data_IF_413546271701
#
_entry.id   IF_413546271701
#
_cell.length_a   1.000
_cell.length_b   1.000
_cell.length_c   1.000
_cell.angle_alpha   90.00
_cell.angle_beta   90.00
_cell.angle_gamma   90.00
#
_symmetry.space_group_name_H-M   'P 1'
#
loop_
_entity.id
_entity.type
_entity.pdbx_description
1 polymer ?
#
# COMPACT_ATOMS: atom_id res chain seq x y z
N UNK A 1 -17.07 -33.45 -14.01
CA UNK A 1 -16.74 -32.20 -12.57
C UNK A 1 -17.65 -30.93 -13.18
N UNK A 2 -18.38 -31.04 -12.32
CA UNK A 2 -19.47 -29.27 -12.63
C UNK A 2 -18.39 -28.34 -11.99
N UNK A 3 -17.28 -27.54 -13.40
CA UNK A 3 -16.49 -26.46 -12.79
C UNK A 3 -18.24 -25.24 -12.37
N UNK A 4 -17.46 -25.46 -11.18
CA UNK A 4 -18.40 -24.34 -10.41
C UNK A 4 -18.12 -23.08 -10.45
N UNK A 5 -18.60 -22.34 -11.73
CA UNK A 5 -18.13 -20.94 -12.04
C UNK A 5 -17.74 -20.26 -10.69
N UNK A 6 -16.98 -19.46 -10.48
CA UNK A 6 -16.67 -18.36 -9.24
C UNK A 6 -17.89 -17.05 -9.83
N UNK A 7 -18.71 -17.38 -8.11
CA UNK A 7 -19.29 -16.01 -8.27
C UNK A 7 -18.88 -14.79 -8.69
N UNK A 8 -19.48 -13.89 -9.65
CA UNK A 8 -18.46 -12.59 -10.08
C UNK A 8 -18.87 -11.02 -9.41
N UNK A 9 -19.54 -11.30 -7.81
CA UNK A 9 -19.50 -10.36 -7.30
C UNK A 9 -18.19 -10.88 -5.56
N UNK A 10 -17.43 -9.75 -5.66
CA UNK A 10 -16.59 -9.55 -4.36
C UNK A 10 -16.75 -9.93 -3.24
N UNK A 11 -16.76 -11.32 -2.74
CA UNK A 11 -17.12 -11.89 -1.17
C UNK A 11 -15.63 -11.19 -0.51
N UNK A 12 -16.37 -10.56 0.16
CA UNK A 12 -15.38 -10.44 1.89
C UNK A 12 -16.08 -11.19 3.04
N UNK A 13 -14.83 -11.60 3.39
CA UNK A 13 -14.70 -12.41 4.88
C UNK A 13 -13.73 -11.76 5.69
N UNK A 14 -14.10 -11.85 7.08
CA UNK A 14 -13.58 -11.12 7.76
C UNK A 14 -13.08 -12.14 9.22
N UNK A 15 -12.00 -12.15 9.23
CA UNK A 15 -11.21 -13.64 10.29
C UNK A 15 -10.98 -13.01 11.39
N UNK A 16 -10.85 -13.10 12.98
CA UNK A 16 -10.24 -12.91 13.92
C UNK A 16 -9.68 -13.85 14.81
N UNK A 17 -8.22 -13.12 14.81
CA UNK A 17 -7.06 -13.91 15.40
C UNK A 17 -6.81 -13.01 16.67
N UNK A 18 -6.94 -13.87 17.53
CA UNK A 18 -6.70 -13.01 19.43
C UNK A 18 -6.85 -14.08 20.18
N UNK A 19 -5.66 -13.68 21.56
CA UNK A 19 -6.24 -14.29 22.35
C UNK A 19 -7.02 -13.42 23.16
N UNK A 20 -8.11 -13.99 23.83
CA UNK A 20 -9.42 -13.58 24.21
C UNK A 20 -9.24 -13.15 25.84
N UNK A 21 -8.40 -13.78 26.11
CA UNK A 21 -7.95 -14.31 27.99
C UNK A 21 -7.25 -13.09 28.19
N UNK A 22 -7.62 -12.18 29.09
CA UNK A 22 -6.67 -11.13 29.56
C UNK A 22 -6.41 -11.44 31.35
N UNK A 23 -5.24 -11.62 31.56
CA UNK A 23 -4.64 -11.93 32.88
C UNK A 23 -5.44 -10.32 33.62
N UNK A 24 -5.66 -10.34 34.94
CA UNK A 24 -6.36 -9.97 36.16
C UNK A 24 -5.95 -8.25 36.19
N UNK A 25 -6.49 -6.82 36.20
CA UNK A 25 -5.85 -6.04 35.81
C UNK A 25 -5.58 -5.71 34.17
N UNK A 26 -5.14 -6.17 33.33
CA UNK A 26 -5.29 -6.23 31.96
C UNK A 26 -6.09 -5.79 31.36
N UNK A 27 -5.45 -4.71 30.13
CA UNK A 27 -5.98 -3.82 29.56
C UNK A 27 -6.38 -3.55 28.14
N UNK A 28 -5.04 -4.31 27.67
CA UNK A 28 -4.72 -4.30 26.29
C UNK A 28 -5.48 -5.65 25.78
N UNK A 29 -6.10 -5.71 24.43
CA UNK A 29 -6.91 -6.55 23.93
C UNK A 29 -5.74 -6.38 21.97
N UNK A 30 -5.05 -7.62 21.86
CA UNK A 30 -4.42 -7.61 20.57
C UNK A 30 -5.24 -8.64 19.25
N UNK A 31 -5.47 -7.71 18.57
CA UNK A 31 -6.31 -8.76 17.15
C UNK A 31 -5.79 -8.63 15.71
N UNK A 32 -5.29 -9.42 15.39
CA UNK A 32 -5.33 -9.76 13.97
C UNK A 32 -6.43 -9.83 13.19
N UNK A 33 -6.98 -9.18 12.15
CA UNK A 33 -7.89 -9.11 11.37
C UNK A 33 -7.67 -9.44 9.98
N UNK A 34 -7.84 -10.52 9.81
CA UNK A 34 -7.85 -11.00 8.21
C UNK A 34 -9.02 -10.72 7.18
N UNK A 35 -8.88 -9.67 6.42
CA UNK A 35 -9.85 -9.64 5.03
C UNK A 35 -9.04 -10.18 4.22
N UNK A 36 -10.11 -11.49 3.45
CA UNK A 36 -10.61 -11.94 2.14
C UNK A 36 -11.43 -11.42 1.51
N UNK A 37 -10.96 -11.19 0.17
CA UNK A 37 -11.97 -10.70 -1.04
C UNK A 37 -11.32 -11.77 -2.19
N UNK A 38 -12.90 -12.23 -2.46
CA UNK A 38 -12.65 -13.59 -3.51
C UNK A 38 -13.60 -13.45 -4.15
N UNK A 39 -13.77 -13.70 -5.61
CA UNK A 39 -14.96 -13.97 -6.39
C UNK A 39 -14.79 -13.11 -7.31
N UNK A 40 -14.00 -12.26 -7.64
CA UNK A 40 -14.05 -11.09 -8.77
C UNK A 40 -13.25 -11.29 -10.32
N UNK A 41 -13.57 -12.83 -10.43
CA UNK A 41 -13.01 -13.32 -12.16
C UNK A 41 -13.18 -12.53 -13.04
N UNK A 42 -11.93 -12.56 -14.12
CA UNK A 42 -12.29 -11.60 -15.18
C UNK A 42 -13.09 -11.93 -16.58
N UNK A 43 -14.00 -12.48 -15.84
CA UNK A 43 -15.36 -13.35 -17.43
C UNK A 43 -16.53 -11.83 -17.09
N UNK A 44 -16.88 -10.93 -18.07
CA UNK A 44 -17.26 -10.30 -17.94
C UNK A 44 -19.00 -10.52 -17.06
N UNK A 45 -19.30 -9.74 -15.87
CA UNK A 45 -20.53 -10.25 -15.37
C UNK A 45 -20.87 -8.73 -14.44
N UNK A 46 -22.07 -8.74 -14.70
CA UNK A 46 -23.13 -7.86 -13.90
C UNK A 46 -22.00 -6.96 -12.26
N UNK A 47 -22.15 -5.65 -11.72
CA UNK A 47 -21.96 -4.97 -10.61
C UNK A 47 -23.09 -5.45 -9.71
N UNK A 48 -22.37 -5.50 -8.21
CA UNK A 48 -24.06 -5.00 -7.23
C UNK A 48 -24.78 -3.92 -7.96
N UNK A 49 -26.45 -4.65 -8.10
CA UNK A 49 -27.15 -3.34 -7.20
C UNK A 49 -27.52 -2.09 -7.87
N UNK A 50 -27.63 -2.00 -9.38
CA UNK A 50 -27.63 -0.48 -9.51
C UNK A 50 -29.14 -1.35 -11.06
N UNK A 51 -29.68 -0.88 -10.54
CA UNK A 51 -31.80 -0.71 -11.08
C UNK A 51 -31.43 0.29 -12.70
N UNK A 52 -31.77 -0.77 -13.10
CA UNK A 52 -31.88 -0.26 -15.31
C UNK A 52 -31.21 1.08 -15.56
N UNK A 53 -30.21 0.64 -16.29
CA UNK A 53 -29.99 1.34 -18.01
C UNK A 53 -29.23 0.33 -18.45
N UNK A 54 -30.23 0.17 -19.78
CA UNK A 54 -29.67 0.06 -21.27
C UNK A 54 -28.31 -1.06 -20.85
N UNK A 55 -28.31 -1.78 -22.91
CA UNK A 55 -27.33 -2.73 -22.82
C UNK A 55 -26.37 -2.03 -23.48
N UNK A 56 -25.17 -2.42 -23.22
CA UNK A 56 -23.67 -2.24 -23.47
C UNK A 56 -22.87 -1.76 -22.60
N UNK A 57 -21.63 -2.78 -21.62
CA UNK A 57 -20.73 -1.61 -21.41
C UNK A 57 -20.71 -1.44 -20.12
N UNK A 58 -21.17 -0.99 -19.05
CA UNK A 58 -20.79 -0.54 -17.82
C UNK A 58 -19.98 -1.20 -16.84
N UNK A 59 -19.38 -2.51 -17.20
CA UNK A 59 -18.21 -2.78 -16.47
C UNK A 59 -16.75 -2.69 -16.37
N UNK A 60 -16.56 -1.76 -17.32
CA UNK A 60 -15.36 -1.31 -18.50
C UNK A 60 -15.34 0.13 -17.89
N UNK A 61 -15.98 0.75 -17.35
CA UNK A 61 -15.73 2.13 -16.83
C UNK A 61 -15.44 2.63 -15.21
N UNK A 62 -15.35 2.02 -14.77
CA UNK A 62 -15.07 1.17 -13.23
C UNK A 62 -13.96 2.18 -12.58
N UNK A 63 -12.99 2.34 -13.79
CA UNK A 63 -11.54 2.90 -13.70
C UNK A 63 -10.73 3.69 -14.17
N UNK A 64 -9.97 4.87 -13.52
CA UNK A 64 -9.03 5.65 -14.12
C UNK A 64 -7.59 5.70 -13.81
N UNK A 65 -7.00 5.45 -14.27
CA UNK A 65 -5.38 5.66 -14.44
C UNK A 65 -4.57 6.49 -14.91
N UNK A 66 -3.90 7.26 -13.94
CA UNK A 66 -2.73 8.36 -14.46
C UNK A 66 -1.27 7.98 -14.37
N UNK A 67 -0.22 7.74 -15.34
CA UNK A 67 0.81 7.54 -15.53
C UNK A 67 1.53 8.69 -15.04
N UNK A 68 2.27 8.81 -14.40
CA UNK A 68 3.26 10.29 -14.42
C UNK A 68 4.70 9.91 -14.36
N UNK A 69 5.59 10.26 -15.50
CA UNK A 69 7.13 9.70 -16.00
C UNK A 69 7.82 10.86 -15.40
N UNK A 70 8.76 10.62 -14.78
CA UNK A 70 9.74 11.88 -14.76
C UNK A 70 10.58 11.93 -16.11
N UNK A 71 11.17 13.03 -16.00
CA UNK A 71 11.05 13.52 -17.47
C UNK A 71 12.15 14.89 -17.34
N UNK A 72 12.73 15.05 -15.88
CA UNK A 72 13.78 15.90 -15.65
C UNK A 72 15.03 15.45 -16.35
N UNK A 73 15.82 16.40 -16.12
CA UNK A 73 17.19 16.09 -16.86
C UNK A 73 18.45 15.45 -16.75
N UNK A 74 18.05 14.33 -15.46
CA UNK A 74 18.78 13.41 -15.47
C UNK A 74 18.12 12.04 -15.60
N UNK A 75 17.16 12.02 -16.53
CA UNK A 75 16.62 11.01 -16.84
C UNK A 75 17.46 10.56 -18.37
N UNK A 76 18.15 11.80 -18.71
CA UNK A 76 19.34 11.25 -20.18
C UNK A 76 20.08 10.67 -19.82
N UNK A 77 20.41 10.94 -18.47
CA UNK A 77 21.94 10.12 -18.19
C UNK A 77 21.63 9.30 -17.09
N UNK A 78 21.98 7.77 -17.65
CA UNK A 78 22.12 7.57 -19.01
C UNK A 78 20.99 7.49 -19.41
N UNK A 79 21.07 7.77 -21.14
CA UNK A 79 19.95 7.63 -22.22
C UNK A 79 19.11 6.31 -21.90
N UNK A 80 19.69 5.25 -21.47
CA UNK A 80 18.66 4.21 -21.33
C UNK A 80 17.77 4.35 -19.85
N UNK A 81 17.90 5.44 -19.25
CA UNK A 81 16.85 5.58 -17.95
C UNK A 81 15.34 6.03 -18.81
N UNK A 82 15.39 6.66 -20.07
CA UNK A 82 14.06 7.25 -20.23
C UNK A 82 13.92 6.48 -21.32
N UNK A 83 14.73 5.61 -21.84
CA UNK A 83 14.41 4.96 -22.97
C UNK A 83 13.17 3.60 -22.54
N UNK A 84 13.72 3.23 -20.95
CA UNK A 84 12.96 2.16 -20.02
C UNK A 84 11.82 2.92 -19.52
N UNK A 85 12.06 3.97 -19.29
CA UNK A 85 10.85 4.76 -19.03
C UNK A 85 9.46 4.41 -20.01
N UNK A 86 10.34 5.25 -21.07
CA UNK A 86 8.67 5.03 -22.41
C UNK A 86 8.56 3.81 -22.52
N UNK A 87 9.47 2.34 -22.97
CA UNK A 87 9.38 1.12 -22.80
C UNK A 87 8.12 0.67 -21.76
N UNK A 88 8.57 0.95 -20.41
CA UNK A 88 7.63 0.96 -19.07
C UNK A 88 6.19 1.24 -19.07
N UNK A 89 6.15 2.46 -19.52
CA UNK A 89 4.98 3.31 -19.69
C UNK A 89 4.09 2.30 -20.73
N UNK A 90 4.60 2.02 -21.99
CA UNK A 90 4.26 1.89 -22.94
C UNK A 90 3.52 0.13 -22.70
N UNK A 91 4.58 -0.95 -21.71
CA UNK A 91 3.96 -2.18 -21.37
C UNK A 91 2.96 -1.62 -20.64
N UNK A 92 2.68 -0.61 -19.40
CA UNK A 92 1.76 -0.47 -18.88
C UNK A 92 0.53 0.21 -19.37
N UNK A 93 0.43 0.79 -20.43
CA UNK A 93 -0.69 1.39 -21.32
C UNK A 93 -1.07 -0.25 -22.07
N UNK A 94 -0.51 -1.02 -22.58
CA UNK A 94 -0.68 -2.48 -22.96
C UNK A 94 -1.95 -3.12 -21.96
N UNK A 95 -1.77 -3.06 -21.11
CA UNK A 95 -2.48 -3.63 -19.93
C UNK A 95 -4.16 -3.17 -19.83
N UNK A 96 -3.76 -1.71 -19.65
CA UNK A 96 -4.67 -0.84 -19.60
C UNK A 96 -6.33 -1.46 -20.00
N UNK A 97 -6.81 -1.82 -19.88
CA UNK A 97 -8.40 -2.67 -20.49
C UNK A 97 -9.01 -1.94 -20.66
N UNK A 98 -10.03 -2.34 -21.68
CA UNK A 98 -10.93 -1.58 -23.05
C UNK A 98 -11.98 -0.43 -21.96
N UNK A 99 -12.28 0.54 -22.20
CA UNK A 99 -13.31 0.89 -21.47
C UNK A 99 -12.24 1.96 -20.14
N UNK A 100 -11.32 1.28 -19.76
CA UNK A 100 -10.28 2.17 -18.47
C UNK A 100 -10.26 3.51 -19.21
N UNK A 101 -10.95 5.15 -17.87
CA UNK A 101 -9.74 5.98 -18.50
C UNK A 101 -8.64 6.16 -17.87
N UNK A 102 -7.73 6.73 -19.09
CA UNK A 102 -6.37 7.07 -18.55
C UNK A 102 -5.68 8.60 -19.13
N UNK A 103 -4.50 8.60 -18.91
CA UNK A 103 -3.65 9.88 -19.20
C UNK A 103 -2.46 9.31 -19.11
N UNK A 104 -1.39 10.09 -19.67
CA UNK A 104 0.11 10.43 -19.30
C UNK A 104 0.41 12.07 -19.30
N UNK A 105 1.19 11.91 -18.07
CA UNK A 105 1.83 12.99 -17.35
C UNK A 105 3.14 13.18 -17.78
N UNK A 106 3.67 13.90 -18.05
CA UNK A 106 5.46 13.90 -18.12
C UNK A 106 5.49 15.31 -16.90
N UNK A 107 5.99 14.30 -16.10
CA UNK A 107 6.72 15.18 -14.55
C UNK A 107 8.12 15.98 -14.84
N UNK A 108 7.87 17.13 -14.28
CA UNK A 108 10.09 17.79 -13.97
C UNK A 108 9.32 19.21 -13.14
N UNK A 109 10.11 20.26 -12.78
CA UNK A 109 9.77 21.19 -11.64
C UNK A 109 7.83 21.98 -12.09
N UNK A 110 7.34 21.42 -13.16
CA UNK A 110 6.40 21.26 -13.98
C UNK A 110 5.84 20.02 -14.27
N UNK A 111 4.15 19.96 -14.05
CA UNK A 111 3.79 18.59 -14.73
C UNK A 111 2.84 19.49 -16.32
N UNK A 112 3.07 18.54 -17.14
CA UNK A 112 2.33 18.43 -18.63
C UNK A 112 1.69 17.40 -18.89
N UNK A 113 0.13 17.38 -19.26
CA UNK A 113 -0.42 16.46 -19.76
C UNK A 113 0.12 16.26 -21.31
N UNK A 114 0.39 14.88 -21.85
CA UNK A 114 1.11 14.70 -22.89
C UNK A 114 -0.02 13.68 -23.76
N UNK A 115 -1.00 12.88 -23.11
CA UNK A 115 -2.03 12.32 -23.86
C UNK A 115 -2.82 12.03 -22.26
N UNK A 116 -4.22 12.47 -23.06
CA UNK A 116 -4.63 12.74 -24.09
C UNK A 116 -3.91 14.34 -24.34
N UNK A 117 -3.71 15.06 -23.47
CA UNK A 117 -3.00 15.99 -23.76
C UNK A 117 -3.96 17.31 -23.38
N UNK A 118 -5.49 17.43 -23.15
CA UNK A 118 -6.57 18.75 -23.39
C UNK A 118 -7.28 18.31 -22.51
N UNK A 119 -6.20 17.90 -21.33
CA UNK A 119 -6.64 18.35 -19.51
C UNK A 119 -7.65 17.72 -19.23
N UNK A 120 -8.01 15.98 -20.23
CA UNK A 120 -8.79 15.00 -20.02
C UNK A 120 -8.62 14.03 -19.86
N UNK A 121 -9.66 12.88 -19.51
CA UNK A 121 -8.76 11.35 -19.78
C UNK A 121 -9.24 10.47 -20.98
N UNK A 122 -8.55 9.89 -21.60
CA UNK A 122 -8.80 9.14 -22.50
C UNK A 122 -9.41 8.11 -22.25
N UNK A 123 -10.16 7.14 -23.27
CA UNK A 123 -10.81 5.96 -22.73
C UNK A 123 -10.26 4.95 -23.63
N UNK A 124 -9.48 3.91 -23.05
CA UNK A 124 -8.76 2.71 -23.13
C UNK A 124 -9.09 2.02 -24.41
N UNK A 125 -8.55 1.68 -25.76
CA UNK A 125 -9.24 1.01 -26.79
C UNK A 125 -7.55 0.71 -27.77
N UNK A 126 -8.13 0.02 -28.88
CA UNK A 126 -6.55 -0.38 -29.29
C UNK A 126 -6.24 0.98 -29.77
N UNK A 127 -7.23 2.59 -30.51
CA UNK A 127 -6.83 3.28 -31.44
C UNK A 127 -6.10 4.57 -30.04
N UNK A 128 -6.39 4.40 -28.84
CA UNK A 128 -6.08 5.47 -27.94
C UNK A 128 -4.73 4.95 -27.48
N UNK A 129 -5.06 3.45 -26.69
CA UNK A 129 -3.62 2.83 -26.74
C UNK A 129 -2.11 3.77 -27.56
N UNK A 130 -2.54 3.01 -29.17
CA UNK A 130 -1.34 3.02 -30.22
C UNK A 130 -1.39 4.66 -30.03
N UNK A 131 -2.02 6.00 -30.22
CA UNK A 131 -1.83 7.29 -30.41
C UNK A 131 -0.95 7.13 -28.87
N UNK A 132 -1.36 7.08 -27.47
CA UNK A 132 -0.78 6.97 -26.39
C UNK A 132 1.18 6.86 -26.25
N UNK A 133 0.89 5.57 -26.86
CA UNK A 133 2.32 4.72 -27.44
C UNK A 133 3.28 6.06 -28.78
N UNK A 134 2.57 6.77 -28.92
CA UNK A 134 2.94 7.53 -30.10
C UNK A 134 3.67 8.94 -29.33
N UNK A 135 2.61 8.97 -28.53
CA UNK A 135 2.54 10.19 -27.65
C UNK A 135 4.00 10.28 -26.50
N UNK A 136 4.42 9.05 -26.45
CA UNK A 136 5.65 8.78 -25.74
C UNK A 136 7.13 8.65 -26.46
N UNK A 137 6.98 9.53 -27.68
CA UNK A 137 8.22 9.36 -28.03
C UNK A 137 8.52 10.91 -28.07
N UNK A 138 7.61 11.68 -27.82
CA UNK A 138 7.77 12.78 -27.66
C UNK A 138 8.23 13.60 -25.87
N UNK A 139 8.06 12.63 -25.05
CA UNK A 139 8.66 12.57 -23.56
C UNK A 139 10.59 13.08 -24.12
N UNK A 140 10.90 14.25 -23.36
CA UNK A 140 12.33 14.96 -23.38
C UNK A 140 12.64 15.07 -22.00
N UNK A 141 13.64 14.39 -21.63
CA UNK A 141 14.33 15.09 -20.26
C UNK A 141 14.81 16.30 -20.40
N UNK A 142 14.23 17.44 -18.94
CA UNK A 142 14.55 18.76 -19.15
C UNK A 142 13.77 19.13 -17.92
N UNK A 143 14.55 20.17 -17.12
CA UNK A 143 14.54 20.64 -16.20
C UNK A 143 14.21 19.76 -14.67
N UNK A 144 13.75 20.59 -13.51
CA UNK A 144 14.00 19.62 -12.73
C UNK A 144 12.49 18.83 -11.98
N UNK A 145 12.84 18.90 -11.00
CA UNK A 145 11.79 17.66 -10.24
C UNK A 145 10.71 18.03 -9.31
N UNK A 146 9.97 18.13 -9.16
CA UNK A 146 8.71 19.03 -8.35
C UNK A 146 7.40 17.98 -8.15
N UNK A 147 7.55 16.67 -7.63
CA UNK A 147 6.57 15.64 -7.53
C UNK A 147 4.96 16.10 -7.10
N UNK A 148 5.40 16.97 -6.37
CA UNK A 148 3.99 17.80 -5.55
C UNK A 148 3.24 18.34 -6.77
N UNK A 149 3.52 18.92 -7.98
CA UNK A 149 3.47 19.39 -9.09
C UNK A 149 2.38 18.08 -10.15
N UNK A 150 2.94 16.84 -9.63
CA UNK A 150 2.43 15.94 -10.85
C UNK A 150 1.23 15.52 -9.89
N UNK A 151 0.98 15.74 -8.55
CA UNK A 151 0.18 14.57 -7.79
C UNK A 151 -0.99 15.53 -7.84
N UNK A 152 -0.68 17.13 -7.95
CA UNK A 152 -1.78 18.26 -8.66
C UNK A 152 -2.39 17.96 -9.66
N UNK A 153 -1.57 17.43 -10.78
CA UNK A 153 -2.06 17.65 -12.04
C UNK A 153 -2.82 15.89 -12.27
N UNK A 154 -2.33 15.33 -11.71
CA UNK A 154 -3.20 13.68 -11.62
C UNK A 154 -4.65 14.00 -10.95
N UNK A 155 -4.60 14.94 -9.62
CA UNK A 155 -6.00 14.94 -9.28
C UNK A 155 -6.29 15.65 -10.44
N UNK A 156 -6.57 16.70 -10.74
CA UNK A 156 -6.99 17.63 -11.87
C UNK A 156 -7.60 17.07 -12.88
N UNK A 157 -7.14 15.89 -13.34
CA UNK A 157 -7.43 14.70 -14.36
C UNK A 157 -8.54 13.99 -13.63
N UNK A 158 -8.06 13.31 -12.51
CA UNK A 158 -8.93 12.54 -11.60
C UNK A 158 -10.24 13.07 -11.57
N UNK A 159 -10.30 14.26 -11.38
CA UNK A 159 -11.54 15.33 -11.07
C UNK A 159 -12.41 15.45 -12.25
N UNK A 160 -11.89 15.13 -13.23
CA UNK A 160 -12.45 15.70 -15.09
C UNK A 160 -13.99 14.43 -15.08
N UNK A 161 -13.46 13.32 -14.00
CA UNK A 161 -14.20 11.60 -14.01
C UNK A 161 -14.95 11.66 -12.77
N UNK A 162 -15.33 12.53 -12.40
CA UNK A 162 -15.57 12.53 -10.47
C UNK A 162 -16.68 10.84 -10.38
N UNK A 163 -17.46 10.33 -11.15
CA UNK A 163 -18.32 9.41 -11.70
C UNK A 163 -17.25 8.16 -11.28
N UNK A 164 -16.17 7.89 -12.06
CA UNK A 164 -15.50 6.99 -11.45
C UNK A 164 -14.39 6.23 -10.11
N UNK A 165 -15.02 5.56 -9.46
CA UNK A 165 -14.57 5.64 -8.13
C UNK A 165 -13.31 4.85 -8.33
N UNK A 166 -12.89 4.02 -9.18
CA UNK A 166 -11.39 3.45 -8.44
C UNK A 166 -10.27 4.10 -9.42
N UNK A 167 -9.82 4.83 -8.83
CA UNK A 167 -8.41 5.88 -9.63
C UNK A 167 -7.17 5.61 -8.77
N UNK A 168 -6.71 5.54 -9.72
CA UNK A 168 -4.95 4.86 -9.46
C UNK A 168 -3.61 5.57 -10.38
N UNK A 169 -3.16 5.95 -9.52
CA UNK A 169 -2.05 6.90 -10.27
C UNK A 169 -0.50 6.21 -10.11
N UNK A 170 0.28 5.77 -11.42
CA UNK A 170 1.74 5.50 -11.23
C UNK A 170 2.51 6.51 -11.45
N UNK A 171 3.87 6.67 -10.31
CA UNK A 171 4.69 8.02 -10.30
C UNK A 171 6.13 7.18 -10.44
N UNK A 172 6.84 7.58 -11.73
CA UNK A 172 7.77 7.29 -11.83
C UNK A 172 9.33 8.12 -11.63
N UNK A 173 10.07 8.15 -11.08
CA UNK A 173 10.98 9.10 -10.77
C UNK A 173 12.32 8.33 -10.82
N UNK A 174 13.87 9.20 -11.59
CA UNK A 174 14.92 8.64 -11.38
C UNK A 174 15.88 9.64 -10.25
N UNK A 175 14.71 11.02 -9.69
CA UNK A 175 15.82 11.88 -9.07
C UNK A 175 14.99 12.54 -7.90
N UNK A 176 15.48 13.43 -6.57
CA UNK A 176 15.31 13.33 -5.95
C UNK A 176 14.68 15.04 -6.19
N UNK A 177 13.41 15.17 -4.61
CA UNK A 177 12.84 16.17 -5.15
C UNK A 177 13.16 17.62 -5.28
N UNK A 178 13.58 18.09 -5.90
CA UNK A 178 14.69 19.37 -5.51
C UNK A 178 14.18 20.84 -5.95
N UNK A 179 13.39 20.75 -6.34
CA UNK A 179 12.66 21.38 -6.98
C UNK A 179 11.07 22.03 -6.35
N UNK A 180 10.47 21.97 -5.22
CA UNK A 180 9.78 22.24 -4.37
C UNK A 180 10.16 21.97 -2.83
N UNK A 181 9.92 22.77 -1.73
CA UNK A 181 9.86 22.12 -0.53
C UNK A 181 9.46 21.07 -0.06
N UNK A 182 9.76 20.71 0.81
CA UNK A 182 9.30 19.66 1.53
C UNK A 182 7.55 20.02 2.20
N UNK A 183 7.29 21.40 2.94
CA UNK A 183 5.64 21.16 3.12
C UNK A 183 5.06 21.39 1.86
N UNK A 184 5.69 21.91 0.37
CA UNK A 184 4.88 21.91 -0.77
C UNK A 184 4.23 20.57 -0.76
N UNK A 185 5.15 20.09 -0.63
CA UNK A 185 4.86 17.98 -1.15
C UNK A 185 3.90 17.71 0.02
N UNK A 186 3.99 18.46 1.57
CA UNK A 186 3.13 17.64 2.09
C UNK A 186 1.92 18.03 1.89
N UNK A 187 2.07 19.69 1.65
CA UNK A 187 0.34 19.97 1.24
C UNK A 187 -0.15 19.27 0.26
N UNK A 188 0.65 18.80 -1.18
CA UNK A 188 0.04 18.59 -1.90
C UNK A 188 -0.44 16.98 -1.99
N UNK A 189 0.09 16.27 -1.23
CA UNK A 189 0.21 15.13 -0.87
C UNK A 189 -1.05 15.34 -0.03
N UNK A 190 -1.71 15.80 1.39
CA UNK A 190 -2.58 15.86 2.00
C UNK A 190 -3.79 16.75 0.99
N UNK A 191 -3.53 17.22 0.18
CA UNK A 191 -4.82 17.82 -0.64
C UNK A 191 -5.27 16.72 -1.68
N UNK A 192 -4.64 15.89 -1.74
CA UNK A 192 -4.94 14.50 -2.75
C UNK A 192 -5.71 13.47 -2.39
N UNK A 193 -4.84 13.07 -1.05
CA UNK A 193 -5.03 12.22 0.12
C UNK A 193 -6.91 11.87 0.16
N UNK A 194 -7.13 10.45 -0.14
CA UNK A 194 -8.25 9.60 -0.69
C UNK A 194 -9.29 10.32 -1.93
N UNK A 195 -8.19 10.76 -2.51
CA UNK A 195 -8.58 10.93 -3.77
C UNK A 195 -8.91 9.98 -4.88
N UNK A 196 -7.46 9.26 -4.87
CA UNK A 196 -7.20 8.06 -5.52
C UNK A 196 -5.62 7.91 -4.73
N UNK A 197 -5.63 6.55 -5.15
CA UNK A 197 -4.13 5.59 -4.66
C UNK A 197 -3.28 5.94 -5.69
N UNK A 198 -1.36 5.78 -4.92
CA UNK A 198 -0.73 5.86 -5.73
C UNK A 198 0.56 4.74 -5.60
N UNK A 199 1.19 4.17 -6.40
CA UNK A 199 2.10 2.70 -6.55
C UNK A 199 3.31 4.00 -6.96
N UNK A 200 4.51 4.18 -6.56
CA UNK A 200 5.92 5.21 -6.33
C UNK A 200 6.83 3.57 -7.05
N UNK A 201 7.73 4.02 -8.06
CA UNK A 201 8.66 3.56 -8.30
C UNK A 201 10.67 4.54 -8.14
N UNK A 202 11.23 4.21 -7.83
CA UNK A 202 12.80 4.81 -8.06
C UNK A 202 13.48 4.04 -8.86
N UNK A 203 13.93 4.60 -9.90
CA UNK A 203 14.88 4.26 -11.00
C UNK A 203 16.51 4.73 -10.56
N UNK A 204 17.22 3.59 -10.51
CA UNK A 204 18.10 3.65 -9.57
C UNK A 204 18.26 4.20 -8.84
N UNK A 205 19.44 4.71 -8.00
CA UNK A 205 19.92 5.33 -7.08
C UNK A 205 19.91 6.72 -6.46
N UNK A 206 19.32 7.82 -7.62
CA UNK A 206 19.41 8.89 -7.36
C UNK A 206 18.66 9.86 -6.91
N UNK A 207 17.59 9.09 -6.35
CA UNK A 207 16.66 9.72 -5.64
C UNK A 207 15.69 9.11 -4.05
N UNK A 208 15.30 9.60 -3.13
CA UNK A 208 14.95 9.21 -1.87
C UNK A 208 13.89 8.20 -1.87
N UNK A 209 14.35 7.20 -0.90
CA UNK A 209 13.27 6.34 -0.34
C UNK A 209 12.14 6.98 0.64
N UNK A 210 12.41 8.15 1.57
CA UNK A 210 11.57 8.08 2.47
C UNK A 210 10.33 9.52 1.72
N UNK A 211 10.50 10.07 0.60
CA UNK A 211 9.82 10.59 -0.24
C UNK A 211 8.78 10.12 -0.63
N UNK A 212 9.23 9.46 -1.86
CA UNK A 212 8.31 8.29 -2.58
C UNK A 212 7.57 7.47 -1.09
N UNK A 213 8.36 6.82 -0.21
CA UNK A 213 7.55 6.11 1.04
C UNK A 213 6.54 6.83 1.44
N UNK A 214 6.55 8.37 1.63
CA UNK A 214 5.86 9.31 1.87
C UNK A 214 4.64 9.45 1.36
N UNK A 215 4.36 9.53 -0.05
CA UNK A 215 3.90 9.24 -1.08
C UNK A 215 2.74 8.41 -1.16
N UNK A 216 3.08 7.41 -0.96
CA UNK A 216 2.81 6.11 -1.45
C UNK A 216 1.90 5.51 -0.09
N UNK A 217 2.82 5.50 1.15
CA UNK A 217 1.98 5.76 2.35
C UNK A 217 0.70 6.35 2.21
N UNK A 218 1.13 7.69 1.97
CA UNK A 218 -0.17 8.80 2.30
C UNK A 218 -1.54 8.11 1.00
N UNK A 219 -1.41 7.83 -0.34
CA UNK A 219 -1.87 7.52 -1.08
C UNK A 219 -2.01 5.71 -1.08
N UNK A 220 -1.86 5.05 0.03
CA UNK A 220 -2.33 3.62 -0.02
C UNK A 220 -2.16 3.12 -1.15
N UNK A 221 -0.54 3.01 -1.40
CA UNK A 221 0.05 2.35 -2.47
C UNK A 221 1.32 1.77 -1.89
N UNK A 222 2.34 1.67 -3.14
CA UNK A 222 3.49 0.75 -2.83
C UNK A 222 4.66 1.61 -3.44
N UNK A 223 6.04 1.65 -2.65
CA UNK A 223 6.97 1.80 -3.22
C UNK A 223 8.24 0.65 -3.05
N UNK A 224 9.13 0.90 -5.07
CA UNK A 224 10.12 -0.11 -4.83
C UNK A 224 11.11 0.60 -5.76
N UNK A 225 12.22 -0.22 -5.95
CA UNK A 225 13.53 -0.14 -6.30
C UNK A 225 13.36 -0.68 -7.44
N UNK A 226 13.84 -0.13 -8.64
CA UNK A 226 14.34 -0.48 -10.17
C UNK A 226 15.57 -0.29 -10.51
N UNK A 227 16.03 -1.04 -9.94
CA UNK A 227 17.86 -1.04 -9.82
C UNK A 227 18.42 -0.56 -11.07
N UNK A 228 17.83 -1.36 -12.40
CA UNK A 228 18.13 -1.58 -13.31
C UNK A 228 17.22 -1.01 -14.37
N UNK A 229 17.15 -0.26 -15.15
CA UNK A 229 15.87 0.33 -16.70
C UNK A 229 15.63 -1.59 -17.33
N UNK A 230 16.24 -2.60 -17.36
CA UNK A 230 15.57 -3.61 -17.97
C UNK A 230 14.78 -4.19 -17.37
N UNK A 231 14.79 -4.10 -16.24
CA UNK A 231 13.59 -4.68 -15.55
C UNK A 231 11.92 -3.97 -15.00
N UNK A 232 11.98 -2.29 -15.72
CA UNK A 232 11.28 -1.27 -15.36
C UNK A 232 9.76 -1.95 -16.30
N UNK A 233 9.78 -2.46 -17.28
CA UNK A 233 8.38 -2.81 -18.02
C UNK A 233 7.60 -3.62 -17.37
N UNK A 234 8.25 -4.82 -16.66
CA UNK A 234 7.90 -5.84 -15.99
C UNK A 234 7.17 -5.69 -14.99
N UNK A 235 7.69 -4.77 -14.10
CA UNK A 235 7.80 -3.83 -13.08
C UNK A 235 6.56 -3.02 -13.03
N UNK A 236 6.24 -2.36 -14.45
CA UNK A 236 4.88 -0.97 -14.64
C UNK A 236 3.90 -2.31 -15.27
N UNK A 237 4.08 -3.19 -15.65
CA UNK A 237 2.99 -4.37 -16.40
C UNK A 237 2.46 -4.78 -15.31
N UNK A 238 3.38 -5.51 -14.10
CA UNK A 238 2.50 -6.27 -13.07
C UNK A 238 1.80 -5.23 -12.17
N UNK A 239 2.49 -4.26 -12.01
CA UNK A 239 1.98 -2.97 -11.12
C UNK A 239 0.35 -2.48 -11.86
N UNK A 240 0.43 -2.30 -13.02
CA UNK A 240 -0.96 -2.30 -13.65
C UNK A 240 -2.37 -3.22 -13.99
N UNK A 241 -1.60 -4.49 -13.56
CA UNK A 241 -2.35 -5.95 -13.70
C UNK A 241 -2.99 -5.76 -12.20
N UNK A 242 -2.24 -5.18 -11.42
CA UNK A 242 -2.67 -5.56 -9.90
C UNK A 242 -3.64 -4.15 -9.96
N UNK A 243 -3.12 -2.96 -10.19
CA UNK A 243 -4.41 -2.14 -10.19
C UNK A 243 -5.88 -2.31 -11.24
N UNK A 244 -5.69 -3.13 -12.31
CA UNK A 244 -6.69 -3.19 -12.94
C UNK A 244 -7.33 -4.49 -12.56
N UNK A 245 -6.67 -4.99 -11.63
CA UNK A 245 -7.81 -6.23 -11.03
C UNK A 245 -8.64 -5.73 -9.42
N UNK A 246 -8.27 -4.68 -9.44
CA UNK A 246 -9.10 -3.72 -8.49
C UNK A 246 -11.00 -3.76 -8.90
N UNK A 247 -11.71 -3.96 -7.97
CA UNK A 247 -13.39 -4.36 -8.33
C UNK A 247 -14.08 -3.04 -7.24
N UNK A 248 -13.59 -3.23 -6.03
CA UNK A 248 -14.21 -2.33 -4.78
C UNK A 248 -13.64 -1.11 -4.84
N UNK A 249 -14.33 0.04 -4.90
CA UNK A 249 -13.59 1.11 -4.41
C UNK A 249 -13.69 1.54 -2.86
N UNK A 250 -12.89 2.30 -2.14
CA UNK A 250 -13.09 3.36 -1.43
C UNK A 250 -13.59 2.44 0.21
N UNK A 251 -13.10 0.77 0.07
CA UNK A 251 -13.49 -0.09 1.73
C UNK A 251 -12.75 0.76 2.58
N UNK A 252 -13.32 0.86 3.93
CA UNK A 252 -12.95 1.10 5.15
C UNK A 252 -13.35 -0.06 5.94
N UNK A 253 -12.26 0.08 6.81
CA UNK A 253 -12.10 -0.63 7.99
C UNK A 253 -12.95 -0.16 8.96
N UNK A 254 -14.03 -0.01 9.37
CA UNK A 254 -14.88 0.35 10.62
C UNK A 254 -14.84 -0.16 11.77
N UNK A 255 -14.15 0.42 12.63
CA UNK A 255 -14.18 -0.02 14.48
C UNK A 255 -15.10 0.59 14.98
N UNK A 256 -15.67 0.19 15.64
CA UNK A 256 -16.91 0.49 16.83
C UNK A 256 -16.23 -0.19 17.77
N UNK A 257 -15.90 0.80 19.11
CA UNK A 257 -15.45 0.20 20.61
C UNK A 257 -16.88 0.21 21.44
N UNK A 258 -16.93 -0.13 22.64
CA UNK A 258 -18.09 0.50 23.65
C UNK A 258 -17.46 1.72 24.27
N UNK A 259 -18.30 1.87 25.82
CA UNK A 259 -17.94 3.53 26.21
C UNK A 259 -16.86 2.66 27.19
N UNK A 260 -15.51 4.06 27.09
CA UNK A 260 -14.70 3.43 27.85
C UNK A 260 -13.42 2.63 27.31
N UNK A 261 -13.83 2.52 26.12
CA UNK A 261 -12.58 1.31 25.21
C UNK A 261 -12.11 2.64 24.20
N UNK A 262 -10.74 2.43 23.74
CA UNK A 262 -9.61 3.13 22.86
C UNK A 262 -9.23 2.48 21.98
N UNK A 263 -8.95 3.03 20.91
CA UNK A 263 -7.83 1.95 20.15
C UNK A 263 -6.57 2.60 20.05
N UNK A 264 -6.14 1.92 20.52
CA UNK A 264 -4.05 2.21 20.67
C UNK A 264 -3.86 2.52 19.08
N UNK A 265 -4.54 1.57 18.32
CA UNK A 265 -3.55 1.36 17.14
C UNK A 265 -4.17 0.87 15.85
N UNK A 266 -4.29 0.64 14.68
CA UNK A 266 -4.71 0.05 13.39
C UNK A 266 -3.83 0.35 12.55
N UNK A 267 -3.33 -1.11 12.43
CA UNK A 267 -2.00 -0.99 11.47
C UNK A 267 -2.35 -2.34 10.44
N UNK A 268 -2.04 -1.80 8.79
CA UNK A 268 -1.80 -3.05 8.16
C UNK A 268 -0.79 -3.63 8.42
N UNK A 269 -0.53 -4.83 8.66
CA UNK A 269 0.11 -6.00 9.03
C UNK A 269 1.05 -6.61 7.99
N UNK A 270 0.10 -7.22 6.80
CA UNK A 270 0.24 -7.66 5.45
C UNK A 270 -0.75 -7.19 4.61
N UNK A 271 -0.44 -7.29 3.18
CA UNK A 271 1.43 -7.46 2.61
C UNK A 271 2.32 -6.97 2.89
N UNK A 272 2.14 -5.62 3.44
CA UNK A 272 3.21 -4.68 4.51
C UNK A 272 2.50 -3.79 5.01
N UNK A 273 3.60 -3.58 6.12
CA UNK A 273 3.43 -3.03 7.18
C UNK A 273 3.20 -1.36 6.75
N UNK A 274 1.88 -0.88 7.12
CA UNK A 274 1.32 0.24 7.07
C UNK A 274 0.70 0.99 8.36
N UNK A 275 1.05 2.00 9.01
CA UNK A 275 0.06 2.44 10.09
C UNK A 275 -0.67 3.01 9.15
N UNK A 276 -2.30 2.79 9.99
CA UNK A 276 -3.64 4.09 9.66
C UNK A 276 -3.75 4.04 10.74
N UNK A 277 -3.29 4.30 11.86
CA UNK A 277 -3.72 4.48 13.09
C UNK A 277 -4.03 6.38 13.30
N UNK A 278 -3.05 6.77 12.47
CA UNK A 278 -3.72 8.75 12.19
C UNK A 278 -4.22 8.86 11.25
N UNK A 279 -4.97 7.74 10.85
CA UNK A 279 -6.12 7.97 9.38
C UNK A 279 -7.57 7.68 9.61
N UNK A 280 -7.87 8.01 10.92
CA UNK A 280 -9.30 7.74 11.39
C UNK A 280 -9.97 8.83 11.28
N UNK A 281 -11.05 8.51 10.45
CA UNK A 281 -12.08 9.44 9.64
C UNK A 281 -13.53 9.09 10.88
N UNK A 282 -14.52 10.22 11.35
CA UNK A 282 -15.34 9.38 12.11
C UNK A 282 -16.37 9.09 11.79
N UNK A 283 -16.94 8.40 12.19
CA UNK A 283 -17.70 7.73 11.53
C UNK A 283 -19.46 6.90 11.82
N UNK A 284 -19.52 8.11 13.17
CA UNK A 284 -20.69 8.02 14.10
C UNK A 284 -20.11 7.82 15.77
N UNK A 285 -21.19 7.26 16.38
CA UNK A 285 -20.86 7.59 17.59
C UNK A 285 -20.07 6.44 18.28
N UNK A 286 -18.89 6.47 18.63
CA UNK A 286 -17.71 5.76 19.00
C UNK A 286 -17.44 4.41 18.04
N UNK A 287 -17.12 4.68 16.88
CA UNK A 287 -17.09 4.56 15.10
C UNK A 287 -16.05 5.36 14.71
N UNK A 288 -15.05 4.61 13.92
CA UNK A 288 -14.21 4.94 13.13
C UNK A 288 -14.03 4.22 11.95
N UNK A 289 -13.79 5.14 11.06
CA UNK A 289 -13.21 4.56 9.64
C UNK A 289 -11.73 4.71 9.25
N UNK A 290 -11.31 3.47 9.07
CA UNK A 290 -9.57 3.57 8.47
C UNK A 290 -9.80 3.17 6.92
N UNK A 291 -9.02 3.75 6.15
CA UNK A 291 -9.33 4.12 4.78
C UNK A 291 -8.36 2.80 4.35
N UNK A 292 -8.84 1.65 3.58
CA UNK A 292 -8.52 0.63 3.12
C UNK A 292 -8.09 0.64 1.28
N UNK A 293 -8.65 1.82 0.85
CA UNK A 293 -8.44 1.60 -1.06
C UNK A 293 -9.41 0.82 -1.18
N UNK A 294 -8.77 0.22 -2.80
CA UNK A 294 -9.42 -0.62 -3.96
C UNK A 294 -9.11 -1.96 -3.43
N UNK A 295 -9.95 -2.53 -3.12
CA UNK A 295 -9.80 -4.23 -3.37
C UNK A 295 -10.51 -5.18 -4.63
N UNK A 296 -9.17 -6.66 -4.81
CA UNK A 296 -9.55 -7.02 -5.89
C UNK A 296 -9.48 -8.36 -5.44
N UNK A 297 -9.36 -9.25 -6.21
CA UNK A 297 -9.21 -10.57 -5.51
C UNK A 297 -7.53 -11.02 -4.44
N UNK A 298 -8.08 -10.64 -3.16
CA UNK A 298 -6.44 -10.23 -2.61
C UNK A 298 -6.74 -10.58 -1.10
N UNK A 299 -6.13 -10.42 -0.21
CA UNK A 299 -6.49 -10.40 1.38
C UNK A 299 -5.07 -9.71 2.06
N UNK A 300 -5.42 -9.37 3.20
CA UNK A 300 -4.53 -7.96 3.75
C UNK A 300 -5.12 -8.69 5.06
N UNK A 301 -3.84 -8.14 6.60
CA UNK A 301 -4.28 -8.69 7.51
C UNK A 301 -4.00 -7.54 8.01
N UNK A 302 -4.59 -6.94 9.59
CA UNK A 302 -4.89 -5.64 10.42
C UNK A 302 -4.26 -6.08 11.51
N UNK A 303 -3.38 -5.19 12.62
CA UNK A 303 -3.50 -5.51 13.33
C UNK A 303 -3.98 -4.17 14.43
N UNK A 304 -4.94 -4.96 15.11
CA UNK A 304 -5.83 -3.53 15.76
C UNK A 304 -5.85 -4.08 17.50
N UNK A 305 -5.60 -3.17 18.09
CA UNK A 305 -5.23 -2.81 19.63
C UNK A 305 -6.23 -1.71 20.19
N UNK A 306 -6.71 -2.63 21.00
CA UNK A 306 -8.29 -1.87 21.94
C UNK A 306 -7.68 -1.60 23.34
N UNK A 307 -7.62 -0.88 24.01
CA UNK A 307 -7.28 -0.21 25.46
C UNK A 307 -8.92 -0.65 25.83
N UNK A 308 -9.15 -1.59 26.59
CA UNK A 308 -10.39 -1.64 27.61
C UNK A 308 -10.16 -1.00 29.02
N UNK A 309 -11.55 -0.72 29.23
CA UNK A 309 -11.75 -0.53 31.04
C UNK A 309 -11.52 -2.07 31.59
N UNK A 310 -10.43 -1.64 32.94
CA UNK A 310 -10.67 -3.68 33.92
C UNK A 310 -11.95 -3.59 34.18
N UNK A 311 -11.89 -5.05 34.32
CA UNK A 311 -13.16 -5.95 34.63
C UNK A 311 -12.63 -6.95 35.53
N UNK A 312 -13.69 -7.43 36.58
CA UNK A 312 -13.39 -8.67 37.03
C UNK A 312 -12.78 -9.82 36.40
N UNK A 313 -12.44 -10.68 36.92
CA UNK A 313 -12.37 -12.14 36.65
C UNK A 313 -13.68 -12.88 36.54
N UNK A 314 -13.83 -13.52 34.93
CA UNK A 314 -14.58 -14.00 34.60
C UNK A 314 -15.68 -13.24 33.92
N UNK A 315 -15.69 -12.14 33.47
CA UNK A 315 -16.24 -10.82 32.84
C UNK A 315 -15.89 -11.51 31.58
N UNK A 316 -17.10 -11.13 30.73
CA UNK A 316 -16.26 -10.88 28.79
C UNK A 316 -16.99 -10.02 28.31
N UNK A 317 -16.53 -8.81 27.51
CA UNK A 317 -16.90 -7.47 27.28
C UNK A 317 -16.26 -8.01 25.47
N UNK A 318 -17.29 -7.39 24.66
CA UNK A 318 -16.82 -6.71 23.10
C UNK A 318 -15.96 -5.84 23.30
N UNK A 319 -14.51 -6.12 22.74
CA UNK A 319 -13.51 -4.89 22.91
C UNK A 319 -13.44 -4.07 21.68
N UNK A 320 -13.99 -4.42 20.70
CA UNK A 320 -14.14 -3.88 19.23
C UNK A 320 -15.20 -4.94 18.54
N UNK A 321 -16.29 -4.17 17.20
CA UNK A 321 -16.77 -4.66 16.36
C UNK A 321 -15.84 -4.26 15.32
N UNK A 322 -15.29 -4.99 14.31
CA UNK A 322 -15.08 -4.66 13.17
C UNK A 322 -15.50 -4.49 11.68
N UNK A 323 -15.94 -3.89 10.82
CA UNK A 323 -16.71 -4.53 10.19
C UNK A 323 -16.53 -3.58 8.73
N UNK A 324 -16.20 -3.98 7.62
CA UNK A 324 -15.79 -3.51 6.31
C UNK A 324 -17.00 -2.84 5.53
N UNK A 325 -16.67 -1.62 5.15
CA UNK A 325 -17.77 -0.85 4.86
C UNK A 325 -18.06 0.03 3.42
N UNK A 326 -18.54 -0.33 2.58
CA UNK A 326 -18.45 0.91 1.37
C UNK A 326 -19.01 1.76 1.85
N UNK A 327 -18.25 3.15 1.37
CA UNK A 327 -19.07 4.86 1.69
C UNK A 327 -20.44 4.99 1.25
N UNK A 328 -21.17 5.51 1.88
CA UNK A 328 -22.94 5.65 1.45
C UNK A 328 -22.54 6.03 -0.09
N UNK A 329 -23.51 5.74 -0.73
CA UNK A 329 -24.20 6.19 -1.67
C UNK A 329 -24.50 7.70 -1.42
N UNK A 330 -24.97 8.66 -2.18
CA UNK A 330 -25.71 9.94 -2.21
C UNK A 330 -27.16 9.32 -1.60
N UNK A 331 -27.52 9.42 -0.05
CA UNK A 331 -28.75 9.10 0.75
C UNK A 331 -28.62 8.27 0.93
N UNK A 332 -27.79 7.13 1.08
CA UNK A 332 -28.24 5.87 1.36
C UNK A 332 -27.28 5.61 3.54
N UNK A 333 -27.52 4.85 3.76
CA UNK A 333 -26.60 4.18 4.97
C UNK A 333 -25.19 3.59 4.41
N UNK A 334 -24.17 3.07 5.12
CA UNK A 334 -23.11 2.58 4.66
C UNK A 334 -23.44 1.28 4.63
N UNK A 335 -23.19 0.39 3.50
CA UNK A 335 -23.18 -0.72 3.71
C UNK A 335 -22.26 -1.59 4.37
N UNK A 336 -22.59 -3.04 5.34
CA UNK A 336 -21.62 -3.63 5.70
C UNK A 336 -21.75 -4.68 5.06
N UNK A 337 -19.97 -4.89 4.27
CA UNK A 337 -19.89 -6.16 3.71
C UNK A 337 -19.74 -7.62 4.74
N UNK A 338 -18.92 -7.30 5.43
CA UNK A 338 -18.34 -8.38 6.22
C UNK A 338 -17.81 -7.77 8.07
N UNK A 339 -18.26 -8.32 8.92
CA UNK A 339 -17.97 -8.42 10.32
C UNK A 339 -17.52 -9.44 11.06
N UNK A 340 -16.16 -9.12 12.02
CA UNK A 340 -15.73 -9.57 12.91
C UNK A 340 -15.92 -8.62 14.35
N UNK A 341 -15.63 -9.65 15.61
CA UNK A 341 -15.86 -9.48 16.91
C UNK A 341 -14.50 -9.60 17.90
N UNK A 342 -14.03 -8.54 17.83
CA UNK A 342 -13.22 -8.62 19.09
C UNK A 342 -13.39 -8.49 20.46
N UNK A 343 -13.07 -9.60 21.36
CA UNK A 343 -13.74 -10.07 22.61
C UNK A 343 -12.60 -9.97 23.62
N UNK A 344 -12.80 -9.77 24.92
CA UNK A 344 -11.98 -9.87 25.54
C UNK A 344 -12.74 -10.58 27.21
N UNK A 345 -12.08 -11.36 28.07
CA UNK A 345 -12.22 -11.99 28.82
C UNK A 345 -11.14 -11.99 30.17
N UNK A 346 -11.58 -11.52 31.19
CA UNK A 346 -10.12 -11.44 32.12
C UNK A 346 -10.28 -13.04 32.69
N UNK A 347 -9.60 -13.22 33.26
CA UNK A 347 -9.16 -14.56 33.64
C UNK A 347 -8.20 -14.71 34.86
N UNK A 348 -8.12 -15.72 35.83
CA UNK A 348 -7.28 -16.16 36.95
C UNK A 348 -6.32 -17.10 36.30
N UNK A 349 -6.80 -17.76 35.32
CA UNK A 349 -5.92 -18.99 34.60
C UNK A 349 -4.73 -18.24 33.89
N UNK A 350 -3.28 -18.31 34.40
CA UNK A 350 -2.19 -17.74 33.96
C UNK A 350 -1.86 -18.35 32.53
N UNK A 351 -2.25 -20.24 32.37
CA UNK A 351 -2.24 -20.73 31.28
C UNK A 351 -2.94 -20.27 29.93
N UNK A 352 -4.18 -19.93 29.84
CA UNK A 352 -5.30 -19.65 29.04
C UNK A 352 -4.73 -17.36 28.53
N UNK A 353 -4.18 -16.96 29.92
CA UNK A 353 -3.81 -15.77 29.57
C UNK A 353 -2.54 -15.20 29.23
N UNK A 354 -2.10 -15.97 29.22
CA UNK A 354 -0.16 -16.40 28.47
C UNK A 354 -0.01 -17.13 27.36
N UNK A 355 -1.35 -17.28 26.89
CA UNK A 355 -1.35 -18.16 25.36
C UNK A 355 -1.07 -17.01 24.21
N UNK A 356 0.16 -17.21 23.68
CA UNK A 356 0.15 -16.29 22.90
C UNK A 356 -0.48 -16.26 21.60
N UNK A 357 -1.04 -15.87 20.95
CA UNK A 357 -1.35 -15.96 19.51
C UNK A 357 -0.63 -15.86 18.52
N UNK A 358 -0.12 -17.06 17.60
CA UNK A 358 0.82 -17.21 16.86
C UNK A 358 0.72 -15.80 15.77
N UNK A 359 -0.82 -15.38 15.16
CA UNK A 359 -0.54 -14.39 13.94
C UNK A 359 0.30 -13.06 15.40
N UNK A 360 -0.31 -13.01 16.39
CA UNK A 360 -0.52 -11.80 17.09
C UNK A 360 1.11 -11.59 16.81
N UNK A 361 2.01 -12.67 17.84
CA UNK A 361 3.39 -12.90 17.79
C UNK A 361 4.41 -12.61 16.58
N UNK A 362 3.45 -13.10 15.29
CA UNK A 362 4.52 -13.01 14.16
C UNK A 362 4.55 -11.48 13.19
N UNK A 363 3.04 -10.71 13.29
CA UNK A 363 3.06 -9.73 12.98
C UNK A 363 3.40 -8.72 13.72
N UNK A 364 3.91 -8.70 15.25
CA UNK A 364 3.93 -7.98 16.30
C UNK A 364 5.73 -7.87 15.89
N UNK A 365 6.13 -9.21 15.11
CA UNK A 365 7.87 -9.48 14.99
C UNK A 365 8.22 -9.07 13.37
N UNK A 366 6.80 -8.90 12.99
CA UNK A 366 7.56 -8.18 11.63
C UNK A 366 7.68 -6.59 11.14
N UNK A 367 6.63 -6.04 12.45
CA UNK A 367 6.98 -4.64 12.77
C UNK A 367 8.09 -4.15 13.01
N UNK A 368 8.50 -5.23 14.25
CA UNK A 368 9.67 -4.69 15.14
C UNK A 368 10.95 -5.25 14.07
N UNK A 369 10.68 -5.90 13.04
CA UNK A 369 12.08 -6.00 11.71
C UNK A 369 12.28 -4.86 11.36
N UNK A 370 10.72 -4.35 10.75
CA UNK A 370 10.80 -3.28 9.44
C UNK A 370 11.86 -2.07 10.36
N UNK A 371 11.11 -1.59 11.73
CA UNK A 371 11.40 -0.27 12.24
C UNK A 371 13.42 -0.66 12.57
N UNK A 372 13.70 -1.94 12.83
CA UNK A 372 14.78 -2.35 13.24
C UNK A 372 15.99 -1.99 12.10
N UNK A 373 15.42 -2.53 10.72
CA UNK A 373 16.04 -2.21 9.62
C UNK A 373 16.24 -0.49 9.24
N UNK A 374 15.17 -0.04 9.34
CA UNK A 374 15.13 1.83 9.09
C UNK A 374 15.30 1.87 10.09
N UNK A 375 15.29 2.13 11.75
CA UNK A 375 16.80 2.96 12.07
C UNK A 375 18.15 2.26 12.11
N UNK A 376 18.13 1.08 11.83
CA UNK A 376 19.73 0.93 11.44
C UNK A 376 20.30 1.42 10.49
N UNK A 377 19.44 1.83 9.27
CA UNK A 377 19.75 2.16 8.10
C UNK A 377 20.19 3.62 8.21
N UNK A 378 19.34 4.27 8.73
CA UNK A 378 19.39 5.61 9.60
C UNK A 378 20.59 5.60 10.03
N UNK A 379 20.81 5.03 11.13
CA UNK A 379 22.11 5.34 11.94
C UNK A 379 23.46 4.93 11.34
N UNK A 380 23.57 4.30 10.19
CA UNK A 380 24.30 4.18 9.15
C UNK A 380 24.57 5.14 8.64
N UNK A 381 23.77 5.69 7.96
CA UNK A 381 23.83 7.28 6.98
C UNK A 381 24.34 8.28 7.87
N UNK A 382 23.95 8.58 9.36
CA UNK A 382 24.54 9.25 10.46
C UNK A 382 25.61 8.73 10.86
N UNK A 383 26.15 7.89 10.73
CA UNK A 383 27.59 7.75 11.04
C UNK A 383 27.43 6.62 12.33
N UNK A 384 26.61 6.56 13.28
CA UNK A 384 26.20 6.41 14.03
C UNK A 384 26.43 4.11 14.11
N UNK A 385 27.71 3.71 14.22
CA UNK A 385 28.06 2.49 13.56
C UNK A 385 27.68 1.67 14.60
N UNK A 386 27.72 1.93 15.91
CA UNK A 386 27.38 1.04 17.18
C UNK A 386 25.67 1.43 17.24
N UNK A 387 25.10 2.29 16.74
CA UNK A 387 23.39 1.35 16.58
C UNK A 387 23.13 0.64 15.52
N UNK A 388 23.83 1.04 14.53
CA UNK A 388 23.45 0.40 13.40
C UNK A 388 23.93 -0.89 13.45
N UNK A 389 24.71 -1.12 14.05
CA UNK A 389 25.28 -2.58 14.16
C UNK A 389 24.30 -3.38 14.88
N UNK A 390 23.83 -2.84 16.05
CA UNK A 390 22.95 -3.15 16.89
C UNK A 390 21.40 -3.61 16.37
N UNK A 391 20.59 -2.38 15.93
CA UNK A 391 19.79 -2.53 14.79
C UNK A 391 19.59 -3.40 13.93
N UNK A 392 20.59 -3.39 12.96
CA UNK A 392 20.52 -4.51 12.03
C UNK A 392 21.08 -5.97 12.55
N UNK A 393 21.46 -6.39 13.18
CA UNK A 393 21.76 -7.19 14.05
C UNK A 393 20.34 -7.79 15.22
N UNK A 394 19.63 -7.06 15.70
CA UNK A 394 18.35 -7.62 16.07
C UNK A 394 17.21 -7.74 15.00
N UNK A 395 17.39 -7.13 13.40
CA UNK A 395 16.85 -7.19 12.38
C UNK A 395 17.28 -8.81 11.83
N UNK A 396 18.45 -9.15 11.62
CA UNK A 396 19.11 -10.16 11.18
C UNK A 396 18.32 -11.58 12.08
N UNK A 397 18.20 -11.49 13.59
CA UNK A 397 17.89 -12.27 14.61
C UNK A 397 16.42 -11.99 14.29
N UNK A 398 15.57 -11.43 14.34
CA UNK A 398 13.82 -11.56 13.87
C UNK A 398 13.85 -11.98 12.43
N UNK A 399 14.31 -11.93 11.61
CA UNK A 399 13.74 -12.08 10.39
C UNK A 399 14.37 -13.91 10.03
N UNK A 400 15.43 -14.20 10.89
CA UNK A 400 15.79 -15.46 11.00
C UNK A 400 15.05 -16.47 11.77
N UNK A 401 14.58 -15.73 13.09
CA UNK A 401 13.42 -16.32 13.74
C UNK A 401 11.80 -16.47 13.37
N UNK A 402 11.21 -15.53 12.67
CA UNK A 402 10.23 -15.64 11.64
C UNK A 402 10.35 -16.08 10.48
N UNK A 403 11.61 -16.78 9.75
CA UNK A 403 11.60 -17.17 8.81
C UNK A 403 11.13 -16.23 6.86
N UNK A 404 12.16 -15.50 7.41
CA UNK A 404 11.46 -14.26 6.73
C UNK A 404 12.25 -14.12 5.66
N UNK A 405 13.06 -15.34 4.78
CA UNK A 405 13.74 -15.57 3.37
C UNK A 405 14.39 -14.36 3.07
N UNK A 406 13.34 -13.95 2.85
CA UNK A 406 13.66 -12.96 1.60
C UNK A 406 14.01 -11.39 2.15
N UNK A 407 13.79 -11.10 3.64
CA UNK A 407 14.68 -10.25 4.14
C UNK A 407 15.73 -10.52 4.69
N UNK A 408 16.12 -11.64 5.35
CA UNK A 408 17.07 -12.19 5.44
C UNK A 408 18.48 -12.12 4.22
N UNK A 409 18.03 -12.52 3.04
CA UNK A 409 18.77 -12.72 1.63
C UNK A 409 19.56 -10.79 1.66
N UNK A 410 18.19 -9.94 1.86
CA UNK A 410 18.24 -8.34 1.59
C UNK A 410 19.60 -8.05 2.73
N UNK A 411 18.99 -8.33 4.16
CA UNK A 411 20.17 -7.75 4.86
C UNK A 411 21.45 -8.67 4.99
N UNK A 412 21.92 -9.29 4.36
CA UNK A 412 23.45 -10.30 3.98
C UNK A 412 23.73 -9.60 2.99
N UNK A 413 22.98 -8.83 2.46
CA UNK A 413 23.67 -7.92 1.13
C UNK A 413 24.37 -6.76 2.09
N UNK A 414 23.51 -5.87 3.23
CA UNK A 414 24.29 -4.90 3.94
C UNK A 414 25.21 -5.76 4.68
N UNK A 415 25.04 -6.66 5.75
CA UNK A 415 25.71 -7.15 6.42
C UNK A 415 26.17 -8.58 6.51
N UNK A 416 27.87 -8.82 6.73
CA UNK A 416 28.21 -10.01 7.00
C UNK A 416 27.89 -10.31 8.06
N UNK A 417 26.62 -11.16 8.11
CA UNK A 417 26.21 -11.79 9.36
C UNK A 417 27.15 -13.52 9.82
N UNK A 418 27.21 -12.81 10.81
CA UNK A 418 28.26 -13.77 11.61
C UNK A 418 27.97 -14.93 12.54
N UNK A 419 26.71 -14.58 13.45
CA UNK A 419 25.89 -15.38 14.23
C UNK A 419 24.51 -14.73 13.81
N UNK A 420 23.43 -15.83 12.65
CA UNK A 420 22.18 -15.19 12.86
C UNK A 420 21.22 -15.22 14.35
N UNK A 421 21.34 -16.21 15.15
CA UNK A 421 20.55 -16.68 16.15
C UNK A 421 20.98 -15.70 17.05
N UNK A 422 22.46 -14.93 17.64
CA UNK A 422 22.67 -14.15 18.73
C UNK A 422 22.60 -12.09 17.71
N UNK A 423 21.88 -12.18 16.44
CA UNK A 423 21.93 -11.04 15.54
C UNK A 423 23.62 -10.37 15.55
N UNK A 424 24.66 -11.35 15.57
CA UNK A 424 25.90 -10.44 15.46
C UNK A 424 26.28 -10.62 13.69
N UNK A 425 26.46 -9.08 13.69
CA UNK A 425 26.59 -8.55 12.20
C UNK A 425 27.78 -7.95 12.58
N UNK A 426 28.53 -7.61 10.87
CA UNK A 426 29.59 -6.91 10.66
C UNK A 426 28.67 -5.70 9.74
N UNK A 427 28.90 -4.71 9.50
CA UNK A 427 29.19 -3.96 8.24
C UNK A 427 30.09 -4.27 6.71
N UNK A 428 29.32 -4.67 5.63
CA UNK A 428 29.98 -4.95 4.55
C UNK A 428 31.29 -3.68 4.35
N UNK A 429 31.85 -3.84 3.76
CA UNK A 429 32.86 -2.96 3.30
C UNK A 429 32.79 -2.37 2.36
N UNK A 430 31.72 -2.91 1.00
CA UNK A 430 31.04 -2.41 -0.01
C UNK A 430 29.86 -2.43 0.16
N UNK A 431 29.02 -2.00 0.39
CA UNK A 431 28.02 -2.20 0.11
C UNK A 431 27.07 -1.41 -1.21
N UNK A 432 26.38 -1.94 -1.66
CA UNK A 432 25.78 -0.79 -3.14
C UNK A 432 24.61 -0.12 -2.64
N UNK A 433 24.78 1.44 -3.09
CA UNK A 433 23.54 2.08 -2.57
C UNK A 433 22.54 2.00 -3.01
N UNK A 434 22.71 0.77 -4.40
CA UNK A 434 21.10 -0.11 -4.22
C UNK A 434 20.58 -1.03 -3.90
N UNK A 435 21.67 -1.72 -2.82
CA UNK A 435 20.90 -2.57 -1.92
C UNK A 435 20.83 -2.41 -0.96
N UNK A 436 21.05 -1.04 -0.39
CA UNK A 436 21.37 -0.22 1.00
C UNK A 436 19.50 0.04 0.39
N UNK A 437 19.48 0.82 -0.49
CA UNK A 437 18.12 0.89 -0.67
C UNK A 437 16.97 -0.05 -1.04
N UNK A 438 17.46 -0.98 -1.70
CA UNK A 438 16.26 -2.21 -1.80
C UNK A 438 16.29 -2.77 -0.69
N UNK A 439 17.01 -2.75 0.37
CA UNK A 439 16.59 -3.62 1.58
C UNK A 439 15.68 -2.25 2.57
N UNK A 440 16.16 -0.95 2.46
CA UNK A 440 15.10 -0.29 2.93
C UNK A 440 13.70 0.34 2.76
N UNK A 441 13.57 -0.08 1.20
CA UNK A 441 12.19 0.12 0.36
C UNK A 441 11.41 -0.94 0.32
N UNK A 442 12.01 -2.79 0.64
CA UNK A 442 11.48 -3.51 1.17
C UNK A 442 11.13 -4.07 2.72
N UNK A 443 11.99 -3.20 2.91
CA UNK A 443 11.64 -3.25 4.57
C UNK A 443 10.86 -3.44 5.33
N UNK A 444 9.21 -2.77 4.87
CA UNK A 444 7.88 -2.68 5.07
C UNK A 444 6.68 -4.26 4.98
N UNK A 445 7.60 -5.15 3.91
CA UNK A 445 7.18 -5.98 2.65
C UNK A 445 7.38 -7.50 3.72
N UNK A 446 5.98 -7.51 4.60
CA UNK A 446 6.04 -8.69 5.23
C UNK A 446 5.64 -10.28 4.61
N UNK A 447 6.20 -11.16 5.30
CA UNK A 447 5.39 -12.83 4.75
C UNK A 447 4.10 -12.88 5.58
N UNK A 448 3.22 -13.58 5.13
CA UNK A 448 1.99 -14.06 5.49
C UNK A 448 2.12 -15.36 6.33
N UNK A 449 1.40 -15.68 7.52
CA UNK A 449 1.24 -16.74 8.38
C UNK A 449 0.60 -17.27 7.23
N UNK A 450 1.33 -19.11 7.36
CA UNK A 450 0.49 -19.91 6.70
C UNK A 450 -0.70 -20.35 7.18
N UNK A 451 -2.21 -20.29 7.15
CA UNK A 451 -2.82 -21.20 7.46
C UNK A 451 -2.58 -22.40 7.40
#
# INVERSE_FOLDING_TARGET
MATLAKPNLPRFDVEIFQNEFLADGAREVNAIVTVTSTGGGTSGGRPLGVSDAGPLGAGAQSAAVVIMVDCSGSMDYPASKMRGAREATAAAIDTVRDGVAFAVVAGTHEARDIYPGDGTLAIASDATRARAKEALRRLTAAGGTAMGSWLAKADKLFLTRRDIAIRHAILLTDGNNEHESAADLDRAIERVSGHFTADCRGVGTDWRVDELRKISSALLGTVDIVAEPSGLAEDFRAMMEGAMGKQVADVALRIWTPANAVVKFVKQVAPAVEDLTGRRAEAGPRAGDYPTGSWGDESRDYHVCVEVPAAAVGNEMLAARVSLVLPPQTGSTPEVLSQGLVKAVWTDDLASSTRISPQVAHYTGQAELASSIQEGLEAHRAGDVDRATAKLGAAVRIAHATGNEGTFKLLQKVVDVVDPKEGTVRFRKNVSEADSMTLETRSTKTVRVKK
#
